data_IF_081685266230
#
_entry.id   IF_081685266230
#
_cell.length_a   1.000
_cell.length_b   1.000
_cell.length_c   1.000
_cell.angle_alpha   90.00
_cell.angle_beta   90.00
_cell.angle_gamma   90.00
#
_symmetry.space_group_name_H-M   'P 1'
#
loop_
_entity.id
_entity.type
_entity.pdbx_description
1 polymer ?
#
# COMPACT_ATOMS: atom_id res chain seq x y z
N UNK A 1 -5.24 23.11 -18.62
CA UNK A 1 -3.95 23.59 -19.31
C UNK A 1 -3.13 24.53 -18.04
N UNK A 2 -2.32 23.82 -17.60
CA UNK A 2 -1.95 24.69 -16.46
C UNK A 2 -0.70 25.52 -16.30
N UNK A 3 -0.54 26.57 -15.47
CA UNK A 3 -0.02 27.58 -15.19
C UNK A 3 1.41 27.00 -15.41
N UNK A 4 1.58 26.05 -15.29
CA UNK A 4 3.27 25.48 -14.88
C UNK A 4 3.89 25.04 -17.14
N UNK A 5 3.14 24.24 -17.74
CA UNK A 5 2.77 24.25 -18.79
C UNK A 5 3.21 25.14 -19.47
N UNK A 6 2.40 26.46 -19.90
CA UNK A 6 2.66 27.40 -19.86
C UNK A 6 4.22 28.63 -19.56
N UNK A 7 4.97 28.15 -18.10
CA UNK A 7 5.81 28.80 -18.00
C UNK A 7 7.25 28.20 -18.52
N UNK A 8 6.92 26.68 -18.63
CA UNK A 8 7.79 25.44 -19.53
C UNK A 8 8.15 26.07 -21.30
N UNK A 9 6.88 26.28 -21.68
CA UNK A 9 6.89 26.63 -22.87
C UNK A 9 6.86 27.80 -23.56
N UNK A 10 6.98 28.80 -22.62
CA UNK A 10 7.52 29.94 -22.48
C UNK A 10 9.39 29.88 -22.72
N UNK A 11 9.86 29.21 -21.79
CA UNK A 11 11.24 29.40 -21.79
C UNK A 11 12.01 28.75 -22.74
N UNK A 12 11.50 27.35 -23.32
CA UNK A 12 12.20 26.55 -24.38
C UNK A 12 11.65 26.52 -25.50
N UNK A 13 9.95 27.23 -26.18
CA UNK A 13 9.93 27.27 -27.38
C UNK A 13 9.68 26.02 -28.44
N UNK A 14 9.21 25.10 -27.00
CA UNK A 14 8.28 23.59 -27.45
C UNK A 14 7.48 23.50 -28.72
N UNK A 15 7.56 22.31 -29.24
CA UNK A 15 6.35 22.16 -30.78
C UNK A 15 5.32 21.81 -29.78
N UNK A 16 4.17 22.14 -30.19
CA UNK A 16 2.59 21.81 -30.65
C UNK A 16 2.59 20.15 -29.60
N UNK A 17 3.29 19.32 -30.55
CA UNK A 17 3.61 17.77 -30.69
C UNK A 17 4.14 17.63 -29.46
N UNK A 18 4.97 18.40 -28.69
CA UNK A 18 5.90 17.72 -27.19
C UNK A 18 4.83 18.29 -26.09
N UNK A 19 4.29 19.51 -26.37
CA UNK A 19 2.98 19.62 -25.37
C UNK A 19 1.88 18.93 -25.23
N UNK A 20 1.53 18.13 -26.17
CA UNK A 20 0.75 17.30 -25.70
C UNK A 20 1.01 15.57 -25.37
N UNK A 21 2.54 15.67 -25.25
CA UNK A 21 3.11 14.19 -24.60
C UNK A 21 3.68 15.12 -23.00
N UNK A 22 3.53 16.44 -22.76
CA UNK A 22 3.27 16.69 -21.03
C UNK A 22 1.76 16.94 -20.69
N UNK A 23 1.07 16.68 -21.67
CA UNK A 23 -0.57 17.05 -21.05
C UNK A 23 -0.79 14.95 -20.71
N UNK A 24 -0.01 14.42 -21.40
CA UNK A 24 0.32 13.36 -20.35
C UNK A 24 0.80 12.99 -19.00
N UNK A 25 1.48 13.89 -18.35
CA UNK A 25 2.41 14.20 -17.43
C UNK A 25 1.30 14.34 -16.52
N UNK A 26 1.11 12.78 -15.98
CA UNK A 26 -0.25 12.76 -14.67
C UNK A 26 0.39 13.53 -13.59
N UNK A 27 -0.68 14.47 -12.90
CA UNK A 27 0.26 15.35 -11.98
C UNK A 27 0.26 14.47 -10.77
N UNK A 28 0.93 14.96 -9.44
CA UNK A 28 0.61 14.41 -8.46
C UNK A 28 -0.28 14.11 -7.99
N UNK A 29 -0.60 12.47 -8.22
CA UNK A 29 -1.98 11.42 -7.96
C UNK A 29 -1.89 12.01 -5.90
N UNK A 30 -1.43 12.42 -5.59
CA UNK A 30 -1.34 12.01 -4.12
C UNK A 30 -0.41 12.71 -3.18
N UNK A 31 -0.68 13.58 -2.02
CA UNK A 31 -0.72 14.46 -1.30
C UNK A 31 -0.36 14.29 0.43
N UNK A 32 0.84 14.12 0.45
CA UNK A 32 1.17 14.01 1.61
C UNK A 32 1.92 15.37 2.76
N UNK A 33 1.17 15.14 3.85
CA UNK A 33 1.35 15.92 5.02
C UNK A 33 2.07 14.94 6.24
N UNK A 34 3.18 15.41 6.65
CA UNK A 34 3.83 14.85 7.80
C UNK A 34 4.63 15.67 8.65
N UNK A 35 4.37 15.57 9.94
CA UNK A 35 5.31 16.39 11.08
C UNK A 35 6.35 15.16 11.44
N UNK A 36 7.62 16.09 11.72
CA UNK A 36 8.93 15.54 11.80
C UNK A 36 8.94 16.00 13.26
N UNK A 37 9.51 15.38 14.06
CA UNK A 37 9.90 15.74 15.54
C UNK A 37 11.11 14.77 15.59
N UNK A 38 12.35 15.94 15.49
CA UNK A 38 13.64 15.89 15.82
C UNK A 38 14.54 16.75 17.07
N UNK A 39 15.13 17.42 16.67
CA UNK A 39 16.05 18.89 17.43
C UNK A 39 14.83 19.82 17.32
N UNK A 40 14.65 19.93 16.37
CA UNK A 40 13.37 20.67 16.02
C UNK A 40 11.70 20.38 15.31
N UNK A 41 10.98 21.01 15.43
CA UNK A 41 9.38 20.26 14.87
C UNK A 41 9.20 20.83 13.69
N UNK A 42 9.16 20.30 12.38
CA UNK A 42 8.94 20.60 11.39
C UNK A 42 7.33 20.44 10.61
N UNK A 43 6.88 20.91 9.83
CA UNK A 43 6.01 20.17 8.91
C UNK A 43 6.18 20.05 7.49
N UNK A 44 6.02 18.61 6.75
CA UNK A 44 6.46 18.46 5.61
C UNK A 44 5.21 18.63 4.47
N UNK A 45 5.28 18.60 3.41
CA UNK A 45 4.24 18.86 2.28
C UNK A 45 4.97 18.34 1.29
N UNK A 46 4.55 16.73 0.60
CA UNK A 46 5.19 17.04 -0.10
C UNK A 46 3.52 16.25 -1.24
N UNK A 47 4.37 16.86 -2.92
CA UNK A 47 3.18 16.32 -3.69
C UNK A 47 3.99 14.82 -4.28
N UNK A 48 2.97 13.79 -4.43
CA UNK A 48 3.70 12.43 -4.65
C UNK A 48 3.26 11.91 -6.13
N UNK A 49 3.86 11.32 -6.78
CA UNK A 49 3.36 10.93 -8.35
C UNK A 49 4.01 9.43 -7.83
N UNK A 50 2.85 8.25 -8.07
CA UNK A 50 3.29 6.56 -8.41
C UNK A 50 3.34 6.50 -9.57
N UNK A 51 4.12 5.16 -9.60
CA UNK A 51 4.48 4.39 -10.86
C UNK A 51 4.59 2.86 -10.41
N UNK A 52 4.00 1.64 -10.31
CA UNK A 52 4.27 1.13 -9.53
C UNK A 52 4.03 1.10 -8.44
N UNK A 53 5.28 0.22 -7.90
CA UNK A 53 5.53 0.34 -6.33
C UNK A 53 6.34 1.47 -6.11
N UNK A 54 6.78 2.67 -7.01
CA UNK A 54 8.08 3.91 -6.57
C UNK A 54 6.92 4.46 -6.79
N UNK A 55 7.78 5.63 -6.30
CA UNK A 55 6.82 6.90 -5.64
C UNK A 55 8.12 7.90 -6.00
N UNK A 56 7.64 8.82 -6.43
CA UNK A 56 8.55 10.47 -6.80
C UNK A 56 7.90 11.84 -5.83
N UNK A 57 8.91 12.02 -4.83
CA UNK A 57 8.16 12.77 -3.62
C UNK A 57 8.88 14.11 -3.97
N UNK A 58 8.47 15.46 -4.40
CA UNK A 58 8.90 16.46 -4.34
C UNK A 58 8.14 17.59 -3.34
N UNK A 59 8.82 18.22 -2.48
CA UNK A 59 7.92 19.01 -1.55
C UNK A 59 9.06 19.84 -0.56
N UNK A 60 8.69 19.89 0.74
CA UNK A 60 9.25 20.75 1.57
C UNK A 60 9.01 20.76 3.16
N UNK A 61 9.89 20.94 4.21
CA UNK A 61 9.77 21.33 5.12
C UNK A 61 9.92 22.56 5.96
N UNK A 62 8.54 23.18 6.62
CA UNK A 62 8.62 24.37 7.08
C UNK A 62 8.76 24.01 8.91
N UNK A 63 9.43 25.18 9.28
CA UNK A 63 9.58 24.83 11.05
C UNK A 63 7.97 25.20 11.29
N UNK A 64 7.62 24.38 12.63
CA UNK A 64 6.97 25.21 13.38
C UNK A 64 7.09 25.72 14.71
N UNK A 65 6.44 26.94 14.92
CA UNK A 65 6.68 27.65 15.95
C UNK A 65 6.77 27.28 17.25
N UNK A 66 7.88 27.08 17.90
CA UNK A 66 8.05 27.15 19.68
C UNK A 66 9.00 26.87 20.04
N UNK A 67 10.43 26.81 19.36
CA UNK A 67 11.54 26.19 20.29
C UNK A 67 12.00 27.10 20.79
N UNK A 68 12.82 26.72 21.90
CA UNK A 68 13.26 27.56 23.29
C UNK A 68 14.89 27.42 23.21
N UNK A 69 15.04 26.50 22.40
CA UNK A 69 16.98 26.71 22.12
C UNK A 69 17.30 27.22 20.69
N UNK A 70 17.28 28.25 20.55
CA UNK A 70 18.28 28.82 19.30
C UNK A 70 19.09 28.11 18.87
N UNK A 71 19.54 27.12 17.53
CA UNK A 71 20.85 26.68 17.42
C UNK A 71 21.90 27.75 17.37
N UNK A 72 22.96 27.58 17.84
CA UNK A 72 23.84 28.79 17.65
C UNK A 72 24.69 29.87 16.54
N UNK A 73 23.90 29.01 15.43
CA UNK A 73 23.85 30.04 13.92
C UNK A 73 22.54 29.55 13.53
N UNK A 74 21.33 29.69 14.11
CA UNK A 74 20.44 29.18 14.04
C UNK A 74 19.34 29.47 12.62
N UNK A 75 19.54 29.52 11.15
CA UNK A 75 18.20 30.41 10.42
C UNK A 75 17.68 29.27 10.55
N UNK A 76 16.33 29.34 10.72
CA UNK A 76 15.27 28.50 10.60
C UNK A 76 14.36 28.67 9.43
N UNK A 77 15.52 27.93 8.13
CA UNK A 77 14.95 27.58 6.72
C UNK A 77 13.81 26.90 6.11
N UNK A 78 13.02 27.14 5.35
CA UNK A 78 12.14 26.65 4.92
C UNK A 78 13.15 25.24 3.57
N UNK A 79 13.19 24.11 3.80
CA UNK A 79 14.21 23.39 3.47
C UNK A 79 13.02 22.52 1.94
N UNK A 80 13.97 22.79 0.98
CA UNK A 80 12.96 22.01 -0.65
C UNK A 80 13.43 20.41 -0.43
N UNK A 81 12.63 19.29 -0.54
CA UNK A 81 13.16 18.13 -0.80
C UNK A 81 12.55 17.66 -2.05
N UNK A 82 13.13 16.99 -2.33
CA UNK A 82 12.96 15.71 -3.86
C UNK A 82 13.37 14.02 -3.32
N UNK A 83 12.73 13.50 -3.12
CA UNK A 83 12.97 12.05 -2.83
C UNK A 83 12.29 10.75 -3.56
N UNK A 84 12.92 9.67 -3.97
CA UNK A 84 12.64 8.20 -4.64
C UNK A 84 11.96 7.22 -3.14
N UNK A 85 11.09 6.68 -3.18
CA UNK A 85 10.52 5.59 -2.58
C UNK A 85 9.90 4.19 -3.13
N UNK A 86 10.64 3.61 -2.54
CA UNK A 86 10.15 1.87 -2.92
C UNK A 86 9.07 1.40 -2.20
N UNK A 87 8.06 0.95 -2.13
CA UNK A 87 7.03 -0.20 -1.48
C UNK A 87 6.78 -1.58 -1.35
N UNK A 88 7.07 -2.01 -0.56
CA UNK A 88 6.82 -3.59 0.08
C UNK A 88 5.53 -3.93 0.67
N UNK A 89 4.70 -4.76 -0.23
CA UNK A 89 3.10 -4.97 0.86
C UNK A 89 3.67 -5.98 1.95
N UNK A 90 3.18 -5.55 2.77
CA UNK A 90 3.12 -6.43 4.27
C UNK A 90 2.02 -7.09 4.48
N UNK A 91 0.54 -6.32 4.14
CA UNK A 91 -0.82 -6.78 4.13
C UNK A 91 -1.54 -6.25 3.32
N UNK A 92 -3.11 -6.66 3.02
CA UNK A 92 -3.51 -5.88 2.58
C UNK A 92 -3.83 -4.06 2.51
N UNK A 93 -3.70 -4.13 3.96
CA UNK A 93 -3.79 -2.30 4.10
C UNK A 93 -2.61 -1.79 4.55
N UNK A 94 -1.63 -2.24 4.40
CA UNK A 94 -0.15 -2.19 4.66
C UNK A 94 0.92 -2.42 4.46
N UNK A 95 1.53 -0.97 4.22
CA UNK A 95 3.32 -1.16 2.80
C UNK A 95 4.27 -0.41 4.05
N UNK A 96 5.45 -0.88 3.67
CA UNK A 96 6.76 -0.73 4.28
C UNK A 96 7.17 0.30 2.69
N UNK A 97 7.61 1.29 3.25
CA UNK A 97 8.08 2.18 1.93
C UNK A 97 9.71 2.83 2.65
N UNK A 98 10.47 1.89 1.98
CA UNK A 98 12.06 2.62 1.50
C UNK A 98 12.02 3.89 0.96
N UNK A 99 12.72 5.22 1.88
CA UNK A 99 12.90 5.67 0.21
C UNK A 99 14.64 6.57 1.08
N UNK A 100 14.83 7.25 -0.21
CA UNK A 100 15.86 7.74 -0.02
C UNK A 100 15.84 9.25 -1.18
N UNK A 101 16.62 10.78 -0.48
CA UNK A 101 16.45 11.58 -1.36
C UNK A 101 17.28 12.85 -0.89
N UNK A 102 16.82 13.48 -1.12
CA UNK A 102 17.87 14.84 -1.01
C UNK A 102 17.06 16.18 -0.66
N UNK A 103 17.69 16.55 0.74
CA UNK A 103 17.02 18.43 1.07
C UNK A 103 17.76 19.39 1.47
N UNK A 104 17.81 20.16 0.62
CA UNK A 104 18.41 21.38 0.37
C UNK A 104 19.96 20.92 0.36
N UNK A 105 20.78 20.71 1.52
CA UNK A 105 21.91 20.43 1.28
C UNK A 105 22.31 19.19 2.05
N UNK A 106 21.46 18.39 2.35
CA UNK A 106 21.79 17.28 3.39
C UNK A 106 20.59 16.15 2.37
N UNK A 107 21.66 14.60 2.18
CA UNK A 107 20.96 13.32 1.78
C UNK A 107 20.38 13.15 3.35
N UNK A 108 19.30 11.87 2.71
CA UNK A 108 18.66 11.33 3.52
C UNK A 108 17.95 9.82 2.78
N UNK A 109 17.96 9.13 4.07
CA UNK A 109 16.91 7.93 4.00
C UNK A 109 16.35 7.98 4.80
N UNK A 110 14.80 7.44 4.67
CA UNK A 110 14.06 6.96 5.29
C UNK A 110 13.32 5.77 5.08
N UNK A 111 12.62 5.14 6.14
CA UNK A 111 12.04 4.05 6.27
C UNK A 111 10.39 4.88 7.12
N UNK A 112 9.51 4.07 6.30
CA UNK A 112 7.75 4.35 7.05
C UNK A 112 6.89 3.00 6.71
N UNK A 113 6.05 3.27 7.53
CA UNK A 113 4.89 2.44 7.41
C UNK A 113 3.74 3.08 6.81
N UNK A 114 3.02 2.96 5.53
CA UNK A 114 1.81 3.38 5.03
C UNK A 114 0.31 2.61 5.34
N UNK A 115 -0.37 3.18 6.22
CA UNK A 115 -1.59 2.10 6.66
C UNK A 115 -3.12 2.90 5.75
N UNK A 116 -3.15 1.93 5.01
CA UNK A 116 -4.59 2.58 4.01
C UNK A 116 -5.73 2.80 5.19
N UNK A 117 -6.35 3.68 5.16
CA UNK A 117 -7.42 3.85 6.31
C UNK A 117 -8.86 3.41 5.79
N UNK A 118 -9.27 5.17 5.11
CA UNK A 118 -10.72 4.55 3.91
C UNK A 118 -10.20 5.66 2.86
N UNK A 119 -11.03 4.74 1.85
CA UNK A 119 -11.06 5.44 0.76
C UNK A 119 -9.80 5.77 0.06
N UNK A 120 -9.15 7.32 0.13
CA UNK A 120 -8.29 7.70 -0.41
C UNK A 120 -7.14 8.34 0.66
N UNK A 121 -7.77 8.17 2.03
CA UNK A 121 -6.43 8.73 2.70
C UNK A 121 -5.50 7.25 3.79
N UNK A 122 -4.18 8.02 3.61
CA UNK A 122 -3.86 6.78 4.49
C UNK A 122 -2.75 7.61 5.21
N UNK A 123 -2.75 6.42 6.63
CA UNK A 123 -1.76 6.65 7.82
C UNK A 123 -0.27 6.41 7.33
N UNK A 124 0.74 7.74 8.30
CA UNK A 124 2.12 7.72 7.83
C UNK A 124 2.12 7.68 9.15
N UNK A 125 3.70 6.80 9.38
CA UNK A 125 4.16 6.79 10.00
C UNK A 125 6.07 6.40 9.91
N UNK A 126 6.96 7.10 10.27
CA UNK A 126 8.23 6.39 9.95
C UNK A 126 9.47 7.54 10.75
N UNK A 127 10.81 6.82 10.06
CA UNK A 127 11.46 7.74 10.40
C UNK A 127 12.31 8.23 9.37
N UNK A 128 13.27 9.51 9.90
CA UNK A 128 13.89 10.00 8.54
C UNK A 128 15.61 9.91 9.25
N UNK A 129 16.60 9.74 8.43
CA UNK A 129 18.00 9.55 8.96
C UNK A 129 18.69 11.05 7.45
N UNK A 130 19.32 12.49 8.07
CA UNK A 130 19.21 13.05 6.73
C UNK A 130 21.12 13.22 7.63
N UNK A 131 21.76 13.18 6.66
CA UNK A 131 23.49 13.36 6.74
C UNK A 131 23.85 14.91 5.89
N UNK A 132 24.57 15.67 6.99
CA UNK A 132 25.36 16.53 6.12
C UNK A 132 26.65 16.64 6.42
N UNK A 133 27.73 17.37 4.99
CA UNK A 133 29.06 17.38 5.24
C UNK A 133 29.27 18.09 6.26
N UNK A 134 28.43 18.39 7.35
CA UNK A 134 28.92 19.19 8.55
C UNK A 134 28.60 18.17 9.80
N UNK A 135 28.90 17.22 9.38
CA UNK A 135 28.81 16.42 10.45
C UNK A 135 27.84 15.87 11.68
N UNK A 136 27.08 16.89 11.19
CA UNK A 136 25.46 16.35 12.28
C UNK A 136 24.47 15.76 11.83
N UNK A 137 24.16 14.42 12.17
CA UNK A 137 23.14 13.86 11.65
C UNK A 137 21.99 13.95 12.17
N UNK A 138 20.92 14.43 11.69
CA UNK A 138 19.54 14.83 12.21
C UNK A 138 18.48 13.42 11.45
N UNK A 139 18.41 13.08 12.92
CA UNK A 139 17.43 12.16 13.62
C UNK A 139 15.85 12.26 13.41
N UNK A 140 14.86 12.30 12.87
CA UNK A 140 13.46 12.47 12.86
C UNK A 140 12.61 11.18 12.74
N UNK A 141 11.82 11.30 14.01
CA UNK A 141 10.77 10.81 13.74
C UNK A 141 9.54 11.69 13.29
N UNK A 142 8.65 10.71 12.52
CA UNK A 142 7.88 11.49 11.65
C UNK A 142 5.86 10.73 11.78
N UNK A 143 5.04 11.31 11.76
CA UNK A 143 3.17 11.07 11.52
C UNK A 143 2.97 11.52 10.54
N UNK A 144 1.98 11.67 9.77
CA UNK A 144 1.47 12.29 9.02
C UNK A 144 0.28 11.56 8.28
N UNK A 145 -0.44 11.94 7.30
CA UNK A 145 -1.40 11.80 6.36
C UNK A 145 -1.06 12.00 4.85
N UNK A 146 -1.82 10.66 4.33
CA UNK A 146 -1.62 11.64 2.38
C UNK A 146 -3.03 10.98 1.93
N UNK A 147 -3.13 11.98 1.22
CA UNK A 147 -4.37 11.88 0.37
C UNK A 147 -4.61 11.47 -1.19
N UNK A 148 -4.86 10.95 -1.71
CA UNK A 148 -5.12 10.71 -3.24
C UNK A 148 -6.01 11.56 -3.94
N UNK A 149 -5.53 11.92 -4.84
CA UNK A 149 -7.00 12.35 -5.68
C UNK A 149 -7.31 11.73 -7.06
N UNK A 150 -6.49 10.85 -7.32
CA UNK A 150 -7.23 9.70 -8.13
C UNK A 150 -8.41 9.13 -8.29
N UNK A 151 -9.45 9.82 -8.17
CA UNK A 151 -11.12 9.30 -8.72
C UNK A 151 -11.45 8.25 -9.43
N UNK A 152 -10.37 7.51 -10.22
CA UNK A 152 -10.72 6.72 -11.26
C UNK A 152 -10.67 5.43 -10.46
N UNK A 153 -11.03 5.27 -9.22
CA UNK A 153 -11.31 4.11 -8.19
C UNK A 153 -12.99 4.93 -7.89
N UNK A 154 -14.02 5.19 -8.87
CA UNK A 154 -15.46 5.01 -8.94
C UNK A 154 -16.00 3.52 -7.90
N UNK A 155 -16.32 3.98 -6.83
CA UNK A 155 -16.68 2.60 -6.13
C UNK A 155 -17.65 1.85 -6.87
N UNK A 156 -17.65 0.69 -6.77
CA UNK A 156 -18.00 -0.54 -7.56
C UNK A 156 -19.46 -0.46 -6.20
N UNK A 157 -20.15 -0.26 -6.27
CA UNK A 157 -21.33 -0.99 -5.08
C UNK A 157 -20.97 -2.11 -5.20
N UNK A 158 -21.22 -2.56 -3.38
CA UNK A 158 -20.78 -3.80 -3.48
C UNK A 158 -22.04 -4.90 -4.37
N UNK A 159 -21.80 -5.01 -5.33
CA UNK A 159 -22.73 -5.93 -6.44
C UNK A 159 -23.95 -6.39 -5.84
N UNK A 160 -25.19 -5.42 -5.44
CA UNK A 160 -26.64 -5.26 -4.95
C UNK A 160 -27.26 -5.88 -6.41
N UNK A 161 -26.60 -6.30 -7.25
CA UNK A 161 -27.43 -7.73 -7.92
C UNK A 161 -27.84 -8.61 -6.95
N UNK A 162 -29.20 -8.60 -7.00
CA UNK A 162 -29.77 -9.91 -6.37
C UNK A 162 -29.14 -11.18 -6.90
N UNK A 163 -27.97 -11.85 -5.56
CA UNK A 163 -27.72 -13.36 -6.46
C UNK A 163 -28.33 -13.72 -6.94
N UNK A 164 -28.46 -14.39 -8.08
CA UNK A 164 -29.41 -14.70 -9.06
C UNK A 164 -29.14 -16.25 -8.55
N UNK A 165 -29.82 -16.99 -7.24
CA UNK A 165 -29.94 -18.23 -7.02
C UNK A 165 -30.13 -18.50 -8.28
N UNK A 166 -29.75 -19.57 -8.99
CA UNK A 166 -30.03 -19.79 -10.31
C UNK A 166 -30.21 -21.79 -9.43
N UNK A 167 -31.41 -21.72 -8.87
CA UNK A 167 -31.56 -22.84 -8.08
C UNK A 167 -31.25 -23.89 -9.10
N UNK A 168 -30.37 -24.82 -9.05
CA UNK A 168 -30.36 -25.92 -9.67
C UNK A 168 -31.27 -27.06 -10.22
N UNK A 169 -31.85 -27.13 -11.60
CA UNK A 169 -32.82 -27.23 -12.35
C UNK A 169 -32.73 -28.96 -11.98
N UNK A 170 -33.19 -29.71 -11.31
CA UNK A 170 -33.19 -31.28 -10.58
C UNK A 170 -33.27 -31.82 -12.39
N UNK A 171 -32.44 -32.59 -12.93
CA UNK A 171 -32.84 -33.29 -14.23
C UNK A 171 -34.26 -33.71 -14.17
N UNK A 172 -34.42 -34.11 -15.66
CA UNK A 172 -34.69 -35.66 -16.37
C UNK A 172 -33.69 -36.16 -17.36
N UNK A 173 -33.85 -37.20 -17.09
CA UNK A 173 -31.89 -38.16 -17.43
C UNK A 173 -32.14 -38.25 -18.94
N UNK A 174 -30.92 -38.92 -19.68
CA UNK A 174 -31.35 -39.36 -20.92
C UNK A 174 -30.99 -38.46 -22.28
N UNK A 175 -29.79 -38.90 -23.03
CA UNK A 175 -29.39 -40.31 -23.61
C UNK A 175 -27.98 -39.97 -24.43
N UNK A 176 -27.24 -40.96 -23.92
CA UNK A 176 -26.08 -42.11 -24.58
C UNK A 176 -25.23 -41.33 -25.76
N UNK A 177 -23.67 -41.60 -25.18
CA UNK A 177 -23.10 -42.37 -26.24
C UNK A 177 -21.89 -40.96 -26.74
N UNK A 178 -20.49 -40.98 -26.36
CA UNK A 178 -19.34 -41.46 -26.26
C UNK A 178 -18.10 -41.34 -25.87
N UNK A 179 -17.75 -42.46 -25.45
CA UNK A 179 -16.22 -42.96 -24.67
C UNK A 179 -15.30 -42.16 -25.17
N UNK A 180 -14.78 -41.10 -24.37
CA UNK A 180 -13.06 -40.81 -24.36
C UNK A 180 -12.49 -40.98 -23.53
N UNK A 181 -11.46 -41.33 -22.78
CA UNK A 181 -10.38 -41.49 -21.81
C UNK A 181 -9.73 -40.59 -21.29
N UNK A 182 -10.12 -40.19 -19.86
CA UNK A 182 -9.52 -39.37 -19.08
C UNK A 182 -9.38 -39.67 -17.67
N UNK A 183 -8.22 -39.53 -16.83
CA UNK A 183 -8.19 -40.23 -15.89
C UNK A 183 -8.65 -40.37 -14.59
N UNK A 184 -9.17 -41.24 -13.71
CA UNK A 184 -9.52 -41.22 -12.36
C UNK A 184 -9.32 -40.05 -11.66
N UNK A 185 -10.22 -39.01 -11.66
CA UNK A 185 -10.10 -37.98 -9.88
C UNK A 185 -9.87 -39.15 -8.88
N UNK A 186 -9.10 -38.30 -8.17
CA UNK A 186 -8.20 -39.63 -6.74
C UNK A 186 -9.84 -38.48 -5.94
N UNK A 187 -10.39 -39.93 -5.25
CA UNK A 187 -11.16 -39.83 -4.04
C UNK A 187 -10.80 -38.84 -3.33
N UNK A 188 -10.86 -38.00 -3.25
CA UNK A 188 -10.27 -36.58 -2.01
C UNK A 188 -11.04 -37.33 -0.79
N UNK A 189 -10.34 -38.06 -0.21
CA UNK A 189 -10.51 -38.19 1.35
C UNK A 189 -10.78 -37.20 2.42
N UNK A 190 -12.17 -37.41 3.36
CA UNK A 190 -12.42 -35.90 4.37
C UNK A 190 -11.51 -36.68 5.76
N UNK A 191 -10.53 -35.90 6.07
CA UNK A 191 -9.87 -36.20 7.26
C UNK A 191 -10.05 -34.31 8.45
N UNK A 192 -9.48 -34.81 9.90
CA UNK A 192 -9.90 -33.82 10.89
C UNK A 192 -8.48 -33.86 11.74
N UNK A 193 -8.73 -32.55 12.38
CA UNK A 193 -7.46 -32.25 13.10
C UNK A 193 -8.54 -31.47 14.11
N UNK A 194 -7.84 -31.70 15.47
CA UNK A 194 -8.16 -30.49 16.79
C UNK A 194 -6.80 -29.53 16.69
N UNK A 195 -7.25 -28.13 16.76
CA UNK A 195 -6.41 -27.27 17.29
C UNK A 195 -5.62 -27.26 18.16
N UNK A 196 -4.15 -27.22 18.40
CA UNK A 196 -3.53 -26.60 19.79
C UNK A 196 -3.03 -25.43 19.83
N UNK A 197 -2.67 -25.29 21.55
CA UNK A 197 -1.96 -23.54 21.82
C UNK A 197 -1.09 -23.62 20.67
N UNK A 198 -1.16 -22.18 19.60
CA UNK A 198 -0.18 -22.08 19.17
C UNK A 198 -0.36 -22.01 17.26
N UNK A 199 -0.94 -23.01 17.56
CA UNK A 199 -1.63 -22.99 15.87
C UNK A 199 -2.43 -21.66 15.04
N UNK A 200 -2.11 -21.55 14.00
CA UNK A 200 -3.22 -20.76 13.35
C UNK A 200 -3.30 -21.69 12.03
N UNK A 201 -4.19 -20.95 11.06
CA UNK A 201 -4.73 -21.78 9.78
C UNK A 201 -3.73 -22.25 8.81
N UNK A 202 -2.59 -21.12 8.28
CA UNK A 202 -1.82 -21.14 7.04
C UNK A 202 -0.90 -22.47 8.14
N UNK A 203 -0.54 -22.36 9.09
CA UNK A 203 0.73 -23.46 9.60
C UNK A 203 -0.55 -25.03 9.53
N UNK A 204 -1.41 -24.70 9.94
CA UNK A 204 -2.49 -26.20 9.68
C UNK A 204 -2.24 -26.40 8.61
N UNK A 205 -2.28 -25.45 7.22
CA UNK A 205 -2.80 -26.08 5.81
C UNK A 205 -1.65 -26.04 5.23
N UNK A 206 -0.19 -25.97 5.72
CA UNK A 206 1.14 -26.08 5.23
C UNK A 206 1.65 -27.42 6.09
N UNK A 207 1.22 -27.98 7.18
CA UNK A 207 1.54 -29.21 8.26
C UNK A 207 1.05 -30.16 7.35
N UNK A 208 -0.27 -30.22 6.77
CA UNK A 208 -0.59 -30.95 5.87
C UNK A 208 -0.79 -31.10 4.78
N UNK A 209 -0.05 -30.15 4.09
CA UNK A 209 0.04 -29.93 2.32
C UNK A 209 -0.82 -29.84 1.30
N UNK A 210 -2.14 -29.04 2.38
CA UNK A 210 -3.49 -28.78 1.86
C UNK A 210 -3.51 -27.26 1.38
N UNK A 211 -4.01 -26.57 0.22
CA UNK A 211 -4.20 -25.21 0.15
C UNK A 211 -5.18 -24.52 1.41
N UNK A 212 -4.78 -23.48 1.79
CA UNK A 212 -5.87 -22.62 2.77
C UNK A 212 -7.15 -22.41 2.56
N UNK A 213 -7.93 -22.42 0.89
CA UNK A 213 -9.11 -22.59 0.78
C UNK A 213 -9.73 -24.28 1.08
N UNK A 214 -9.00 -25.09 0.98
CA UNK A 214 -9.28 -26.49 1.08
C UNK A 214 -10.00 -26.02 2.57
N UNK A 215 -9.46 -26.05 3.55
CA UNK A 215 -9.85 -25.40 4.80
C UNK A 215 -10.49 -25.01 4.77
N UNK A 216 -11.01 -23.25 4.50
CA UNK A 216 -11.85 -22.15 4.48
C UNK A 216 -13.44 -23.43 3.83
N UNK A 217 -13.45 -24.03 2.96
CA UNK A 217 -14.23 -24.25 1.97
C UNK A 217 -14.69 -25.59 3.01
N UNK A 218 -13.88 -26.31 3.62
CA UNK A 218 -14.83 -27.72 4.45
C UNK A 218 -15.24 -27.04 5.73
N UNK A 219 -15.13 -26.28 6.46
CA UNK A 219 -14.86 -25.45 7.57
C UNK A 219 -15.74 -23.90 7.76
N UNK A 220 -17.25 -24.09 8.29
CA UNK A 220 -17.57 -23.00 8.37
C UNK A 220 -17.09 -22.02 9.40
N UNK A 221 -15.91 -21.20 8.79
CA UNK A 221 -15.53 -20.35 9.73
C UNK A 221 -15.87 -18.86 9.68
N UNK A 222 -16.12 -18.49 11.29
CA UNK A 222 -17.15 -17.22 11.03
C UNK A 222 -15.94 -16.08 11.36
N UNK A 223 -14.87 -16.36 11.31
CA UNK A 223 -13.65 -15.56 11.05
C UNK A 223 -13.03 -16.33 10.66
N UNK A 224 -11.96 -16.49 9.87
CA UNK A 224 -10.58 -17.23 9.33
C UNK A 224 -9.45 -17.02 10.10
N UNK A 225 -9.09 -15.38 10.60
CA UNK A 225 -7.95 -14.97 11.14
C UNK A 225 -8.32 -15.95 12.59
N UNK A 226 -9.09 -15.80 13.55
CA UNK A 226 -9.91 -16.63 14.54
C UNK A 226 -9.57 -18.37 14.75
N UNK A 227 -9.24 -18.94 15.02
CA UNK A 227 -9.32 -20.35 15.48
C UNK A 227 -9.09 -20.90 17.18
N UNK A 228 -9.27 -21.21 17.75
CA UNK A 228 -8.82 -21.85 19.00
C UNK A 228 -8.75 -22.84 19.43
N UNK A 229 -7.56 -23.35 20.22
CA UNK A 229 -7.60 -24.69 20.94
C UNK A 229 -8.91 -25.51 21.06
N UNK A 230 -8.83 -26.53 20.35
CA UNK A 230 -9.95 -27.48 21.04
C UNK A 230 -10.94 -27.42 19.59
N UNK A 231 -10.63 -26.62 18.61
CA UNK A 231 -11.41 -26.41 17.18
C UNK A 231 -10.97 -27.25 16.38
N UNK A 232 -12.21 -28.16 16.13
CA UNK A 232 -11.79 -29.61 15.15
C UNK A 232 -12.04 -28.79 13.38
N UNK A 233 -10.72 -28.87 12.69
CA UNK A 233 -11.04 -28.07 11.44
C UNK A 233 -10.47 -29.61 10.44
N UNK A 234 -11.54 -29.66 9.65
CA UNK A 234 -11.69 -30.53 8.25
C UNK A 234 -10.65 -30.43 7.00
N UNK A 235 -10.21 -31.31 6.25
CA UNK A 235 -9.66 -30.90 4.92
C UNK A 235 -10.09 -32.54 4.10
N UNK A 236 -9.48 -32.07 3.04
CA UNK A 236 -9.78 -32.96 1.92
C UNK A 236 -8.56 -33.39 1.25
N UNK A 237 -7.88 -34.54 1.20
CA UNK A 237 -6.88 -34.95 1.04
C UNK A 237 -6.79 -36.43 0.31
#
# INVERSE_FOLDING_TARGET
>A
MSLLVCALAASHGLKAEELKSLDEMSWPVEFESKVYFGDTTTLGIDAVHSWENFRLKAGGQFHIAGETTPAPNGYHRNTFSVGVSHQFQLAQDLNLELGTGYAYRSAFVDYGLRYQLLGNITALAGYRFSFDNTEVNRNQFYTGLSIAFDDSKTWEEPNTSPLQVEVPIAAPQSEKHFLENKPDKPLLKRHKYNVKKGDWLIKIASKYNVPLSNLIENNNFKNIDLIYPGDTIYYLK
#
